data_IF_388356487766
#
_entry.id   IF_388356487766
#
_cell.length_a   1.000
_cell.length_b   1.000
_cell.length_c   1.000
_cell.angle_alpha   90.00
_cell.angle_beta   90.00
_cell.angle_gamma   90.00
#
_symmetry.space_group_name_H-M   'P 1'
#
loop_
_entity.id
_entity.type
_entity.pdbx_description
1 polymer ?
#
# COMPACT_ATOMS: atom_id res chain seq x y z
N UNK A 1 -16.77 22.52 1.61
CA UNK A 1 -16.76 22.46 2.65
C UNK A 1 -16.94 20.76 3.02
N UNK A 2 -17.82 20.82 2.92
CA UNK A 2 -18.06 18.91 3.35
C UNK A 2 -18.00 18.36 2.28
N UNK A 3 -18.42 18.65 1.21
CA UNK A 3 -17.46 17.86 0.11
C UNK A 3 -16.13 17.49 -0.10
N UNK A 4 -15.48 18.78 0.31
CA UNK A 4 -14.25 18.20 0.18
C UNK A 4 -13.40 17.94 1.20
N UNK A 5 -14.25 17.33 2.25
CA UNK A 5 -13.95 16.67 3.47
C UNK A 5 -14.07 15.12 2.64
N UNK A 6 -14.83 15.28 1.98
CA UNK A 6 -15.30 13.26 1.26
C UNK A 6 -14.88 13.33 0.26
N UNK A 7 -13.71 14.19 -0.18
CA UNK A 7 -13.25 13.79 -1.57
C UNK A 7 -11.52 13.09 -0.90
N UNK A 8 -11.70 13.78 0.11
CA UNK A 8 -10.10 13.49 1.03
C UNK A 8 -10.12 12.46 1.75
N UNK A 9 -11.00 12.20 2.45
CA UNK A 9 -11.50 10.84 2.92
C UNK A 9 -10.74 9.63 2.11
N UNK A 10 -11.94 9.86 0.66
CA UNK A 10 -11.75 8.51 -0.41
C UNK A 10 -10.40 8.83 -0.82
N UNK A 11 -9.72 10.10 -1.09
CA UNK A 11 -8.29 9.73 -1.87
C UNK A 11 -7.42 8.89 -0.57
N UNK A 12 -7.45 9.37 0.77
CA UNK A 12 -7.22 8.80 2.16
C UNK A 12 -7.15 7.29 2.08
N UNK A 13 -8.64 6.28 1.70
CA UNK A 13 -8.83 5.57 2.13
C UNK A 13 -8.52 4.26 1.07
N UNK A 14 -8.67 4.74 -0.09
CA UNK A 14 -7.92 4.29 -1.52
C UNK A 14 -6.83 3.89 -1.48
N UNK A 15 -5.96 5.67 -0.88
CA UNK A 15 -4.73 5.03 -0.78
C UNK A 15 -3.89 3.95 0.12
N UNK A 16 -4.38 3.83 1.46
CA UNK A 16 -3.87 3.70 3.02
C UNK A 16 -4.88 2.72 3.14
N UNK A 17 -5.80 2.32 3.30
CA UNK A 17 -6.67 1.31 3.92
C UNK A 17 -6.02 -0.32 3.50
N UNK A 18 -5.95 -0.51 2.70
CA UNK A 18 -5.20 -2.07 2.62
C UNK A 18 -3.89 -2.52 3.68
N UNK A 19 -3.21 -1.21 2.94
CA UNK A 19 -1.93 -1.26 3.43
C UNK A 19 -2.03 -1.00 5.34
N UNK A 20 -2.87 -0.25 5.57
CA UNK A 20 -2.65 -0.26 6.95
C UNK A 20 -3.02 -1.20 7.55
N UNK A 21 -4.30 -1.90 7.08
CA UNK A 21 -5.27 -3.45 7.77
C UNK A 21 -4.13 -4.06 7.65
N UNK A 22 -3.04 -4.05 6.85
CA UNK A 22 -1.91 -5.57 6.71
C UNK A 22 -1.00 -5.23 7.77
N UNK A 23 -0.64 -4.11 7.93
CA UNK A 23 -0.18 -3.47 9.13
C UNK A 23 -0.34 -3.77 10.39
N UNK A 24 -1.68 -2.85 10.48
CA UNK A 24 -2.76 -3.45 11.92
C UNK A 24 -2.93 -4.93 12.14
N UNK A 25 -2.88 -5.53 10.96
CA UNK A 25 -2.89 -7.18 11.32
C UNK A 25 -1.41 -8.06 11.64
N UNK A 26 -0.69 -7.62 11.52
CA UNK A 26 1.01 -7.74 11.67
C UNK A 26 0.78 -7.55 12.67
N UNK A 27 0.66 -6.50 13.38
CA UNK A 27 0.52 -6.37 14.90
C UNK A 27 -0.60 -6.72 16.03
N UNK A 28 -1.63 -7.18 15.41
CA UNK A 28 -2.87 -8.00 16.53
C UNK A 28 -2.56 -9.48 16.00
N UNK A 29 -2.19 -10.07 14.58
CA UNK A 29 -2.56 -11.38 14.70
C UNK A 29 -3.65 -11.85 14.33
N UNK A 30 -4.76 -10.75 13.64
CA UNK A 30 -6.15 -11.40 13.52
C UNK A 30 -6.89 -10.90 11.85
N UNK A 31 -7.46 -10.71 11.28
CA UNK A 31 -7.65 -10.16 10.17
C UNK A 31 -8.79 -9.47 10.35
N UNK A 32 -10.18 -10.03 10.94
CA UNK A 32 -11.44 -8.91 10.93
C UNK A 32 -11.54 -8.01 11.54
N UNK A 33 -10.88 -7.97 12.96
CA UNK A 33 -10.75 -6.89 14.12
C UNK A 33 -9.49 -5.18 13.31
N UNK A 34 -8.56 -6.00 12.25
CA UNK A 34 -7.55 -5.08 11.57
C UNK A 34 -8.30 -4.06 10.57
N UNK A 35 -9.11 -4.50 10.32
CA UNK A 35 -10.10 -3.70 9.14
C UNK A 35 -11.00 -2.82 10.39
N UNK A 36 -12.15 -3.35 10.98
CA UNK A 36 -12.71 -2.18 11.91
C UNK A 36 -11.58 -1.23 12.95
N UNK A 37 -10.61 -1.43 13.44
CA UNK A 37 -9.43 -0.47 13.55
C UNK A 37 -9.60 0.53 13.04
N UNK A 38 -9.38 0.13 11.49
CA UNK A 38 -8.69 0.94 10.12
C UNK A 38 -9.35 2.04 9.87
N UNK A 39 -11.05 1.10 9.87
CA UNK A 39 -12.39 1.83 9.99
C UNK A 39 -12.51 2.78 10.32
N UNK A 40 -12.75 2.68 11.53
CA UNK A 40 -12.26 3.27 13.38
C UNK A 40 -11.46 4.86 13.53
N UNK A 41 -10.01 4.58 12.83
CA UNK A 41 -9.15 5.95 12.37
C UNK A 41 -9.55 6.62 11.69
N UNK A 42 -10.20 5.98 10.19
CA UNK A 42 -10.51 6.47 8.97
C UNK A 42 -11.88 7.68 9.51
N UNK A 43 -12.80 7.23 10.26
CA UNK A 43 -14.26 7.94 10.87
C UNK A 43 -13.50 8.83 11.94
N UNK A 44 -12.94 8.53 12.88
CA UNK A 44 -12.56 9.35 13.88
C UNK A 44 -11.43 10.69 12.98
N UNK A 45 -10.59 10.45 12.17
CA UNK A 45 -9.94 11.33 11.43
C UNK A 45 -10.96 12.49 10.50
N UNK A 46 -11.87 11.68 9.84
CA UNK A 46 -12.84 12.77 9.45
C UNK A 46 -13.77 13.37 10.50
N UNK A 47 -14.73 12.84 11.90
CA UNK A 47 -15.08 13.65 12.59
C UNK A 47 -14.80 15.03 12.93
N UNK A 48 -13.40 14.82 13.47
CA UNK A 48 -12.22 15.33 14.14
C UNK A 48 -11.78 16.82 12.90
N UNK A 49 -12.27 16.36 12.05
CA UNK A 49 -11.89 17.38 10.51
C UNK A 49 -10.33 17.29 10.74
N UNK A 50 -9.35 16.50 10.63
CA UNK A 50 -8.19 15.96 10.64
C UNK A 50 -7.41 15.75 9.54
N UNK A 51 -8.42 14.77 8.75
CA UNK A 51 -7.91 14.51 7.17
C UNK A 51 -6.89 15.35 6.75
N UNK A 52 -7.27 16.87 6.59
CA UNK A 52 -6.39 17.92 6.05
C UNK A 52 -4.95 17.84 6.26
N UNK A 53 -4.85 17.36 7.35
CA UNK A 53 -3.51 17.35 8.24
C UNK A 53 -2.76 16.03 8.19
N UNK A 54 -3.14 15.01 7.83
CA UNK A 54 -2.55 13.68 7.50
C UNK A 54 -1.79 13.61 6.51
N UNK A 55 -0.40 12.88 7.11
CA UNK A 55 0.73 12.26 6.66
C UNK A 55 0.01 11.11 6.55
N UNK A 56 1.07 10.36 5.82
CA UNK A 56 1.38 8.36 5.87
C UNK A 56 1.96 8.52 7.24
N UNK A 57 3.00 8.80 7.60
CA UNK A 57 3.17 8.57 9.07
C UNK A 57 2.28 8.93 9.91
N UNK A 58 1.73 9.88 10.47
CA UNK A 58 0.62 10.20 10.95
C UNK A 58 -0.78 8.84 10.97
N UNK A 59 -0.99 8.65 9.88
CA UNK A 59 -1.98 7.58 9.62
C UNK A 59 -1.51 6.20 10.10
N UNK A 60 -0.04 5.84 9.98
CA UNK A 60 0.98 4.34 10.36
C UNK A 60 1.07 4.90 11.64
N UNK A 61 0.65 5.70 12.27
CA UNK A 61 1.04 6.35 13.94
C UNK A 61 -0.52 5.86 14.72
N UNK A 62 -1.56 6.58 13.93
CA UNK A 62 -3.10 6.53 14.38
C UNK A 62 -3.22 4.90 14.68
N UNK A 63 -2.86 4.12 13.32
CA UNK A 63 -3.51 2.64 13.33
C UNK A 63 -2.72 1.94 14.42
N UNK A 64 -1.00 2.03 14.69
CA UNK A 64 -0.36 1.51 15.27
C UNK A 64 -0.83 1.69 17.10
N UNK A 65 -1.07 2.73 17.35
CA UNK A 65 -1.87 3.26 18.23
C UNK A 65 -3.17 2.63 18.93
N UNK A 66 -4.04 2.49 17.84
CA UNK A 66 -5.24 1.98 18.11
C UNK A 66 -4.98 0.40 18.07
N UNK A 67 -3.88 -0.02 17.21
CA UNK A 67 -3.87 -1.71 17.42
C UNK A 67 -2.84 -1.78 18.53
N UNK A 68 -2.18 -1.05 19.22
CA UNK A 68 -1.51 -1.61 20.52
C UNK A 68 -2.63 -1.33 21.27
N UNK A 69 -3.25 -0.66 21.33
CA UNK A 69 -4.66 -0.12 22.20
C UNK A 69 -5.75 -1.29 21.98
N UNK A 70 -5.89 -2.17 21.30
CA UNK A 70 -6.82 -3.21 20.84
C UNK A 70 -6.14 -4.07 21.68
N UNK A 71 -4.89 -4.48 21.37
CA UNK A 71 -4.05 -5.56 21.94
C UNK A 71 -4.29 -5.56 23.75
N UNK A 72 -3.92 -4.15 24.20
CA UNK A 72 -4.40 -3.25 25.80
C UNK A 72 -5.43 -3.73 26.28
N UNK A 73 -6.68 -3.43 25.19
CA UNK A 73 -8.19 -3.97 26.04
C UNK A 73 -8.85 -4.93 26.12
N UNK A 74 -8.56 -5.69 24.91
CA UNK A 74 -8.43 -7.03 25.63
C UNK A 74 -8.06 -7.49 27.23
N UNK A 75 -7.15 -6.68 27.54
CA UNK A 75 -6.98 -6.65 29.24
C UNK A 75 -7.46 -5.49 29.74
N UNK A 76 -7.50 -4.55 29.27
CA UNK A 76 -8.68 -3.68 29.95
C UNK A 76 -9.15 -2.17 29.43
N UNK A 77 -10.50 -1.80 28.93
CA UNK A 77 -11.47 -0.93 28.50
C UNK A 77 -11.30 0.33 28.39
N UNK A 78 -11.20 1.14 27.10
CA UNK A 78 -11.21 2.70 26.38
C UNK A 78 -10.16 3.39 25.71
N UNK A 79 -10.13 3.27 24.46
CA UNK A 79 -9.82 3.40 23.52
C UNK A 79 -9.33 5.15 24.03
N UNK A 80 -8.03 5.34 24.20
CA UNK A 80 -7.56 6.86 24.46
C UNK A 80 -6.73 7.34 22.96
N UNK A 81 -6.91 8.29 21.98
CA UNK A 81 -5.67 9.08 21.21
C UNK A 81 -5.61 10.11 21.57
N UNK A 82 -4.20 10.02 22.52
CA UNK A 82 -4.36 10.85 22.68
C UNK A 82 -3.68 12.05 22.36
N UNK A 83 -3.31 13.38 23.07
CA UNK A 83 -3.33 14.80 21.96
C UNK A 83 -2.03 14.11 21.17
N UNK A 84 -2.56 14.51 19.76
CA UNK A 84 -1.23 15.01 18.71
C UNK A 84 -0.70 16.04 18.64
N UNK A 85 0.95 15.49 19.03
CA UNK A 85 2.05 16.65 19.15
C UNK A 85 3.05 15.73 17.89
N UNK A 86 4.02 17.00 17.53
CA UNK A 86 4.37 16.19 16.21
C UNK A 86 5.15 15.40 16.41
N UNK A 87 5.36 14.90 16.20
CA UNK A 87 5.99 13.14 15.88
C UNK A 87 6.95 12.78 14.80
N UNK A 88 7.94 12.30 15.28
CA UNK A 88 9.30 11.91 14.69
C UNK A 88 8.77 10.47 14.00
N UNK A 89 8.65 9.65 12.93
CA UNK A 89 8.16 8.28 12.71
C UNK A 89 9.12 7.29 13.57
N UNK A 90 9.04 6.32 14.16
CA UNK A 90 10.07 5.35 14.49
C UNK A 90 10.30 4.66 13.26
N UNK A 91 11.29 3.68 13.31
CA UNK A 91 11.89 3.21 12.47
C UNK A 91 10.86 2.12 11.59
N UNK A 92 10.44 1.45 12.34
CA UNK A 92 9.42 0.36 11.56
C UNK A 92 8.62 1.03 11.10
N UNK A 93 7.89 2.39 11.14
CA UNK A 93 6.97 3.15 10.49
C UNK A 93 7.57 3.96 9.19
N UNK A 94 8.47 4.36 9.15
CA UNK A 94 9.27 4.51 8.11
C UNK A 94 9.48 3.67 7.69
N UNK A 95 9.71 2.37 7.67
CA UNK A 95 10.33 0.82 6.80
C UNK A 95 8.62 0.64 6.42
N UNK A 96 7.71 1.01 6.98
CA UNK A 96 6.19 0.97 6.02
C UNK A 96 6.01 2.07 5.16
N UNK A 97 6.01 2.78 5.48
CA UNK A 97 6.06 4.03 3.99
C UNK A 97 6.91 3.38 3.30
N UNK A 98 7.95 3.73 3.56
CA UNK A 98 9.05 2.58 2.08
C UNK A 98 8.67 1.58 1.60
N UNK A 99 8.25 0.87 2.20
CA UNK A 99 7.81 -0.69 1.31
C UNK A 99 6.36 -0.17 1.20
N UNK A 100 5.48 0.78 1.62
CA UNK A 100 4.10 0.74 0.53
C UNK A 100 4.42 2.34 -0.76
N UNK A 101 5.30 2.89 -0.59
CA UNK A 101 5.58 3.72 -2.16
C UNK A 101 6.28 3.05 -3.01
N UNK A 102 6.97 1.89 -2.22
CA UNK A 102 7.48 0.99 -3.53
C UNK A 102 6.81 0.22 -4.27
N UNK A 103 5.44 -0.29 -3.13
CA UNK A 103 4.33 -0.90 -3.27
C UNK A 103 3.51 -0.03 -5.01
N UNK A 104 3.69 1.17 -4.54
CA UNK A 104 2.82 2.36 -5.80
C UNK A 104 3.47 2.34 -7.25
N UNK A 105 4.97 2.22 -6.70
CA UNK A 105 5.85 2.86 -8.30
C UNK A 105 5.69 1.13 -9.01
N UNK A 106 5.79 0.14 -8.26
CA UNK A 106 5.24 -0.86 -8.73
C UNK A 106 3.94 -1.07 -9.76
N UNK A 107 2.91 -0.35 -8.93
CA UNK A 107 1.86 -0.72 -9.80
C UNK A 107 1.41 0.26 -10.48
N UNK A 108 2.36 1.65 -10.31
CA UNK A 108 2.47 2.40 -11.86
C UNK A 108 3.38 2.47 -12.67
N UNK A 109 4.21 1.29 -12.73
CA UNK A 109 5.31 0.58 -13.49
C UNK A 109 4.72 -0.55 -14.20
N UNK A 110 3.53 -1.08 -13.51
CA UNK A 110 2.39 -2.43 -14.37
C UNK A 110 1.50 -1.46 -15.46
N UNK A 111 1.28 -0.40 -14.95
CA UNK A 111 0.57 0.39 -15.50
C UNK A 111 0.81 1.02 -16.71
N UNK A 112 2.02 1.21 -16.83
CA UNK A 112 2.76 1.58 -18.00
C UNK A 112 3.09 0.68 -18.81
N UNK A 113 2.64 -0.47 -18.42
CA UNK A 113 2.98 -1.50 -19.97
C UNK A 113 2.37 -1.31 -20.95
N UNK A 114 2.45 -1.59 -22.20
CA UNK A 114 1.85 -1.55 -23.27
C UNK A 114 0.70 -2.42 -22.98
N UNK A 115 -0.75 -2.67 -23.22
CA UNK A 115 -2.00 -2.91 -23.27
C UNK A 115 -1.63 -4.47 -23.22
N UNK A 116 -1.23 -5.04 -24.74
CA UNK A 116 -1.16 -6.56 -24.66
C UNK A 116 -0.22 -6.80 -23.65
N UNK A 117 1.20 -6.24 -23.23
CA UNK A 117 2.50 -7.13 -22.66
C UNK A 117 1.48 -6.87 -20.97
N UNK A 118 0.43 -5.68 -20.43
CA UNK A 118 -0.20 -5.17 -19.23
C UNK A 118 -1.16 -6.47 -19.11
N UNK A 119 -1.62 -6.97 -19.84
CA UNK A 119 -3.19 -8.26 -20.06
C UNK A 119 -2.47 -9.63 -19.89
N UNK A 120 -1.23 -9.90 -20.61
CA UNK A 120 -0.55 -11.25 -20.19
C UNK A 120 0.01 -11.26 -19.13
N UNK A 121 0.63 -9.96 -18.80
CA UNK A 121 1.39 -10.17 -17.24
C UNK A 121 0.45 -9.67 -15.78
N UNK A 122 -0.64 -9.45 -16.14
CA UNK A 122 -1.93 -9.57 -15.02
C UNK A 122 -2.37 -10.85 -14.74
N UNK A 123 -2.89 -11.63 -16.18
CA UNK A 123 -3.36 -12.82 -16.02
C UNK A 123 -1.99 -13.94 -15.47
N UNK A 124 -0.86 -13.86 -15.70
CA UNK A 124 0.21 -14.70 -15.42
C UNK A 124 0.83 -14.73 -14.00
N UNK A 125 0.61 -13.76 -13.87
CA UNK A 125 1.72 -13.53 -12.64
C UNK A 125 1.16 -12.33 -11.53
N UNK A 126 -0.70 -11.73 -11.87
CA UNK A 126 -1.19 -11.83 -10.25
C UNK A 126 -2.56 -13.04 -10.35
N UNK A 127 -3.06 -13.21 -11.43
CA UNK A 127 -4.10 -14.47 -11.55
C UNK A 127 -3.17 -15.92 -11.32
N UNK A 128 -2.28 -16.38 -11.65
CA UNK A 128 -1.33 -17.24 -11.42
C UNK A 128 -1.50 -18.29 -12.68
N UNK A 129 -2.16 -17.73 -13.61
CA UNK A 129 -2.82 -18.75 -14.98
C UNK A 129 -1.55 -19.23 -15.45
N UNK A 130 -1.31 -20.75 -16.54
CA UNK A 130 -0.36 -20.99 -17.39
C UNK A 130 -0.34 -20.15 -18.63
N UNK A 131 0.60 -20.27 -19.09
CA UNK A 131 1.32 -19.68 -20.38
C UNK A 131 0.36 -20.26 -21.45
N UNK A 132 -0.07 -22.25 -20.93
CA UNK A 132 -0.53 -22.34 -22.40
C UNK A 132 -2.20 -22.37 -22.22
N UNK A 133 -2.76 -21.72 -20.97
CA UNK A 133 -3.97 -21.45 -20.76
C UNK A 133 -4.04 -20.28 -21.55
N UNK A 134 -3.33 -18.84 -21.32
CA UNK A 134 -3.23 -17.78 -21.63
C UNK A 134 -3.16 -17.76 -23.14
N UNK A 135 -2.74 -18.40 -23.28
CA UNK A 135 -2.28 -18.51 -25.01
C UNK A 135 -3.62 -19.13 -25.79
N UNK A 136 -3.96 -20.16 -25.24
CA UNK A 136 -5.71 -20.80 -25.76
C UNK A 136 -6.69 -19.22 -25.52
N UNK A 137 -6.31 -18.83 -24.80
CA UNK A 137 -7.87 -17.54 -24.24
C UNK A 137 -7.79 -16.72 -24.96
N UNK A 138 -6.19 -16.04 -25.62
CA UNK A 138 -6.36 -15.20 -26.37
C UNK A 138 -6.12 -14.79 -27.60
N UNK A 139 -5.75 -16.77 -27.88
CA UNK A 139 -5.94 -17.14 -29.24
C UNK A 139 -4.60 -16.87 -30.06
N UNK A 140 -3.56 -16.63 -29.41
CA UNK A 140 -2.02 -16.36 -29.44
C UNK A 140 -1.12 -18.10 -29.27
N UNK A 141 -0.17 -17.61 -30.13
CA UNK A 141 0.99 -18.63 -29.98
C UNK A 141 1.64 -18.68 -28.03
N UNK A 142 1.72 -19.71 -27.53
CA UNK A 142 2.55 -19.79 -26.48
C UNK A 142 4.15 -18.69 -26.50
N UNK A 143 4.36 -19.32 -27.35
CA UNK A 143 6.26 -18.35 -27.95
C UNK A 143 5.85 -17.22 -27.88
N UNK A 144 4.15 -16.41 -28.29
CA UNK A 144 3.84 -14.62 -28.25
C UNK A 144 3.81 -14.57 -26.71
N UNK A 145 3.13 -15.14 -26.05
CA UNK A 145 2.84 -14.93 -24.41
C UNK A 145 4.33 -14.93 -23.76
N UNK A 146 5.44 -15.76 -24.22
CA UNK A 146 6.42 -15.67 -23.49
C UNK A 146 7.53 -14.27 -23.97
N UNK A 147 6.98 -13.80 -25.11
CA UNK A 147 7.81 -12.61 -25.75
C UNK A 147 6.88 -11.78 -25.31
N UNK A 148 5.73 -11.42 -24.76
CA UNK A 148 5.28 -10.47 -24.39
C UNK A 148 5.63 -10.38 -22.44
N UNK A 149 5.47 -11.47 -21.67
CA UNK A 149 6.22 -11.43 -20.33
C UNK A 149 7.54 -11.18 -20.39
N UNK A 150 8.72 -11.37 -21.53
CA UNK A 150 9.44 -11.05 -21.44
C UNK A 150 9.91 -9.58 -21.49
N UNK A 151 9.24 -8.57 -23.18
CA UNK A 151 8.99 -7.53 -22.76
C UNK A 151 8.51 -6.51 -21.55
N UNK A 152 7.47 -7.34 -20.79
CA UNK A 152 7.09 -6.82 -19.25
C UNK A 152 7.90 -6.51 -18.52
N UNK A 153 9.03 -7.84 -18.39
CA UNK A 153 10.16 -7.68 -17.30
C UNK A 153 10.97 -6.65 -17.84
N UNK A 154 11.36 -6.82 -19.30
CA UNK A 154 12.17 -5.63 -19.75
C UNK A 154 12.02 -4.21 -19.26
N UNK A 155 10.55 -4.14 -19.70
CA UNK A 155 9.58 -2.98 -19.58
C UNK A 155 10.24 -2.38 -17.34
N UNK A 156 9.76 -3.64 -16.92
CA UNK A 156 9.63 -2.95 -15.58
C UNK A 156 10.78 -3.07 -14.75
N UNK A 157 11.84 -3.30 -15.66
CA UNK A 157 13.30 -3.37 -15.02
C UNK A 157 14.17 -2.27 -15.31
N UNK A 158 13.62 -0.90 -16.23
CA UNK A 158 14.12 0.06 -16.62
C UNK A 158 13.40 1.18 -15.95
N UNK A 159 11.75 1.11 -15.32
CA UNK A 159 11.57 1.12 -14.02
C UNK A 159 11.53 1.17 -12.72
N UNK A 160 12.53 -0.60 -12.36
CA UNK A 160 13.63 -0.84 -10.97
C UNK A 160 14.51 -0.11 -10.80
N UNK A 161 15.10 -0.19 -12.31
CA UNK A 161 16.80 -0.04 -12.29
C UNK A 161 16.52 1.83 -11.87
N UNK A 162 15.55 2.23 -12.19
CA UNK A 162 15.16 3.69 -11.44
C UNK A 162 15.30 3.53 -10.44
N UNK A 163 14.21 2.78 -10.00
CA UNK A 163 14.26 2.49 -8.60
C UNK A 163 15.35 2.25 -8.00
N UNK A 164 16.23 1.38 -8.01
CA UNK A 164 17.46 1.21 -7.28
C UNK A 164 18.49 2.07 -7.58
N UNK A 165 18.75 2.94 -8.63
CA UNK A 165 19.24 4.15 -8.66
C UNK A 165 18.63 5.17 -7.91
N UNK A 166 17.49 5.36 -7.66
CA UNK A 166 17.34 5.94 -6.45
C UNK A 166 17.56 5.71 -5.00
N UNK A 167 17.52 4.40 -4.86
CA UNK A 167 17.71 4.19 -3.66
C UNK A 167 19.36 4.09 -3.23
N UNK A 168 20.53 3.66 -4.07
CA UNK A 168 21.56 4.22 -4.38
C UNK A 168 21.95 5.55 -4.36
N UNK A 169 20.89 6.45 -4.48
CA UNK A 169 21.28 7.92 -4.38
C UNK A 169 20.86 8.66 -3.15
N UNK A 170 19.72 7.65 -2.54
CA UNK A 170 18.99 7.86 -1.38
C UNK A 170 20.17 7.43 -0.01
N UNK A 171 21.10 6.45 -0.46
CA UNK A 171 22.29 6.16 0.54
C UNK A 171 22.85 7.44 1.29
N UNK A 172 22.30 7.73 2.32
CA UNK A 172 23.15 8.03 3.91
C UNK A 172 23.93 8.78 3.02
N UNK A 173 23.62 10.59 3.98
CA UNK A 173 24.71 11.40 4.68
C UNK A 173 25.30 10.95 5.98
N UNK A 174 26.19 9.57 5.61
CA UNK A 174 26.67 9.35 7.34
C UNK A 174 28.02 10.12 7.27
N UNK A 175 27.80 11.29 7.69
CA UNK A 175 28.53 11.91 9.20
C UNK A 175 27.54 13.29 9.07
#
# INVERSE_FOLDING_TARGET
MEKDQIILLEQLFNRYFSHLVLYSRKLIGAQEPAEDIVQDVFLHLFESKRLKYTTPSFLFTCVKNASLNYINFSKKRMISLSPIQEFIPDKDIQDEIIHMQQLERLDTAIESLPTKCKEIFKRVYLQGQRYEDVSMQLGISYHTVKAHMTSAFKHLRKHLLILLFFLRNVKFKRK
#
